data_IF_422264549127
#
_entry.id   IF_422264549127
#
_cell.length_a   1.000
_cell.length_b   1.000
_cell.length_c   1.000
_cell.angle_alpha   90.00
_cell.angle_beta   90.00
_cell.angle_gamma   90.00
#
_symmetry.space_group_name_H-M   'P 1'
#
loop_
_entity.id
_entity.type
_entity.pdbx_description
1 polymer ?
#
# COMPACT_ATOMS: atom_id res chain seq x y z
N UNK A 1 -8.50 5.83 31.17
CA UNK A 1 -7.21 5.39 31.00
C UNK A 1 -5.64 5.24 32.09
N UNK A 2 -5.92 6.42 32.79
CA UNK A 2 -5.05 6.45 33.99
C UNK A 2 -4.68 4.87 35.08
N UNK A 3 -5.67 4.25 34.67
CA UNK A 3 -5.50 3.03 35.61
C UNK A 3 -4.41 2.26 34.52
N UNK A 4 -4.79 2.28 33.83
CA UNK A 4 -4.04 1.24 32.78
C UNK A 4 -2.39 1.85 32.58
N UNK A 5 -2.46 3.01 32.02
CA UNK A 5 -1.16 3.36 32.29
C UNK A 5 -0.43 3.66 33.59
N UNK A 6 -0.92 3.66 34.84
CA UNK A 6 -0.61 3.31 35.77
C UNK A 6 -0.12 1.70 36.23
N UNK A 7 -0.33 0.42 36.00
CA UNK A 7 -0.34 -0.96 35.78
C UNK A 7 0.49 -1.17 34.83
N UNK A 8 0.87 -0.01 33.89
CA UNK A 8 1.64 -0.76 32.66
C UNK A 8 2.88 0.39 32.53
N UNK A 9 3.38 1.28 33.78
CA UNK A 9 4.07 2.37 33.70
C UNK A 9 4.09 2.98 32.31
N UNK A 10 3.21 3.04 31.16
CA UNK A 10 3.22 3.48 29.93
C UNK A 10 2.33 4.74 29.87
N UNK A 11 2.67 5.88 29.08
CA UNK A 11 2.42 6.86 28.83
C UNK A 11 1.36 7.10 27.69
N UNK A 12 0.07 7.27 27.85
CA UNK A 12 -0.75 6.99 26.60
C UNK A 12 -0.58 8.53 25.61
N UNK A 13 -0.62 8.01 24.33
CA UNK A 13 -0.66 9.85 23.33
C UNK A 13 -2.12 10.20 22.95
N UNK A 14 -3.10 10.46 23.59
CA UNK A 14 -3.86 11.27 23.19
C UNK A 14 -3.87 11.94 21.82
N UNK A 15 -3.11 12.68 21.24
CA UNK A 15 -2.83 12.95 19.87
C UNK A 15 -2.56 12.19 18.87
N UNK A 16 -2.82 10.60 19.40
CA UNK A 16 -2.76 9.62 18.40
C UNK A 16 -3.55 8.34 18.27
N UNK A 17 -4.37 8.78 18.75
CA UNK A 17 -5.67 7.82 19.29
C UNK A 17 -6.67 7.99 18.79
N UNK A 18 -7.17 7.23 18.28
CA UNK A 18 -8.46 7.29 17.59
C UNK A 18 -9.49 6.45 17.61
N UNK A 19 -10.65 6.62 17.98
CA UNK A 19 -11.45 5.93 17.98
C UNK A 19 -12.27 5.14 16.83
N UNK A 20 -12.98 4.20 16.62
CA UNK A 20 -13.70 3.62 15.16
C UNK A 20 -14.11 2.46 15.77
N UNK A 21 -15.53 2.28 14.81
CA UNK A 21 -16.60 1.70 15.19
C UNK A 21 -16.11 0.21 13.89
N UNK A 22 -16.07 -0.79 14.73
CA UNK A 22 -15.67 -2.36 13.56
C UNK A 22 -17.04 -2.87 13.26
N UNK A 23 -18.00 -2.39 13.63
CA UNK A 23 -19.22 -2.93 12.96
C UNK A 23 -19.42 -1.58 11.34
N UNK A 24 -18.30 -0.64 11.34
CA UNK A 24 -18.74 0.45 9.93
C UNK A 24 -19.99 1.39 10.11
N UNK A 25 -20.58 1.05 11.60
CA UNK A 25 -21.73 1.74 11.26
C UNK A 25 -21.50 3.08 11.71
N UNK A 26 -21.76 4.34 11.84
CA UNK A 26 -21.23 5.46 12.62
C UNK A 26 -22.48 5.41 14.02
N UNK A 27 -21.86 5.06 14.55
CA UNK A 27 -21.80 4.88 16.45
C UNK A 27 -21.54 6.31 17.59
N UNK A 28 -20.71 6.82 16.74
CA UNK A 28 -20.40 8.35 17.41
C UNK A 28 -21.29 8.63 18.58
N UNK A 29 -22.44 9.16 18.19
CA UNK A 29 -23.59 9.76 19.49
C UNK A 29 -23.63 8.86 20.39
N UNK A 30 -24.12 7.27 20.27
CA UNK A 30 -23.82 6.49 21.28
C UNK A 30 -22.29 6.74 22.48
N UNK A 31 -21.16 6.71 22.00
CA UNK A 31 -19.83 6.67 22.69
C UNK A 31 -19.17 8.07 22.84
N UNK A 32 -20.24 8.99 22.13
CA UNK A 32 -19.52 10.56 22.74
C UNK A 32 -19.02 10.96 24.18
N UNK A 33 -20.20 10.63 25.18
CA UNK A 33 -19.60 10.61 26.45
C UNK A 33 -18.61 10.17 26.88
N UNK A 34 -18.45 8.90 26.85
CA UNK A 34 -17.37 8.01 27.16
C UNK A 34 -16.05 8.19 26.46
N UNK A 35 -16.20 8.46 25.14
CA UNK A 35 -15.13 9.20 24.21
C UNK A 35 -14.44 10.38 25.31
N UNK A 36 -15.58 11.54 25.42
CA UNK A 36 -15.01 12.73 26.44
C UNK A 36 -14.27 12.36 27.20
N UNK A 37 -15.01 11.76 28.20
CA UNK A 37 -14.44 10.78 29.44
C UNK A 37 -13.32 10.17 29.44
N UNK A 38 -12.47 9.84 28.20
CA UNK A 38 -11.41 9.01 27.90
C UNK A 38 -10.56 10.37 27.33
N UNK A 39 -10.47 11.32 27.86
CA UNK A 39 -9.94 12.51 26.41
C UNK A 39 -9.51 12.74 24.81
N UNK A 40 -10.39 11.55 24.36
CA UNK A 40 -10.58 11.10 23.21
C UNK A 40 -11.09 12.39 22.37
N UNK A 41 -10.78 12.95 21.81
CA UNK A 41 -11.20 14.12 21.16
C UNK A 41 -12.29 13.78 19.53
N UNK A 42 -11.67 12.86 18.52
CA UNK A 42 -12.57 12.18 17.42
C UNK A 42 -12.44 10.78 17.87
N UNK A 43 -13.44 10.39 17.27
CA UNK A 43 -14.32 8.97 16.57
C UNK A 43 -14.45 9.02 14.99
N UNK A 44 -13.26 8.46 14.51
CA UNK A 44 -13.42 8.23 13.05
C UNK A 44 -14.64 7.26 12.81
N UNK A 45 -15.36 7.95 11.58
CA UNK A 45 -16.55 7.40 11.12
C UNK A 45 -16.45 7.23 10.12
N UNK A 46 -17.64 6.90 9.07
CA UNK A 46 -17.84 6.78 7.68
C UNK A 46 -18.10 8.60 7.20
N UNK A 47 -18.06 9.52 7.36
CA UNK A 47 -18.25 10.79 7.35
C UNK A 47 -16.81 11.22 7.37
N UNK A 48 -15.78 10.63 7.73
CA UNK A 48 -14.19 11.23 7.38
C UNK A 48 -13.85 10.92 6.13
N UNK A 49 -13.42 11.80 5.82
CA UNK A 49 -12.44 11.92 4.31
C UNK A 49 -11.33 11.33 4.48
N UNK A 50 -10.59 11.36 5.22
CA UNK A 50 -9.32 10.35 5.41
C UNK A 50 -9.69 9.03 6.20
N UNK A 51 -8.96 7.78 5.38
CA UNK A 51 -9.43 6.32 6.41
C UNK A 51 -8.40 6.29 7.35
N UNK A 52 -8.72 5.75 8.41
CA UNK A 52 -8.21 5.40 9.79
C UNK A 52 -6.52 4.51 9.30
N UNK A 53 -5.28 5.14 9.47
CA UNK A 53 -4.65 4.16 8.95
C UNK A 53 -3.86 3.24 10.01
N UNK A 54 -3.91 2.13 10.10
CA UNK A 54 -3.32 0.37 11.25
C UNK A 54 -2.19 0.53 10.19
N UNK A 55 -0.42 0.68 11.36
CA UNK A 55 0.60 0.05 10.54
C UNK A 55 0.51 0.16 9.16
N UNK A 56 0.14 1.38 8.61
CA UNK A 56 0.87 1.86 7.01
C UNK A 56 -0.54 1.43 6.51
N UNK A 57 -1.95 0.92 6.37
CA UNK A 57 -2.52 0.18 5.62
C UNK A 57 -4.30 1.15 5.98
N UNK A 58 -5.11 1.36 5.09
CA UNK A 58 -5.94 2.23 5.78
C UNK A 58 -6.76 0.97 5.82
N UNK A 59 -7.55 1.52 7.14
CA UNK A 59 -8.42 0.55 7.71
C UNK A 59 -9.61 0.90 7.10
N UNK A 60 -10.51 0.40 6.14
CA UNK A 60 -11.33 0.74 5.24
C UNK A 60 -13.05 0.78 5.93
N UNK A 61 -13.37 1.55 6.54
CA UNK A 61 -14.86 1.55 6.81
C UNK A 61 -15.85 1.59 5.82
N UNK A 62 -15.79 2.06 5.01
CA UNK A 62 -16.22 2.48 3.40
C UNK A 62 -16.33 1.65 1.98
N UNK A 63 -16.79 1.18 1.56
CA UNK A 63 -16.39 1.07 -0.03
C UNK A 63 -15.50 1.83 -1.16
N UNK A 64 -16.32 3.24 -0.60
CA UNK A 64 -15.28 4.30 -2.00
C UNK A 64 -14.26 4.93 -1.16
N UNK A 65 -13.74 4.47 0.06
CA UNK A 65 -12.74 5.04 0.56
C UNK A 65 -11.32 4.07 -0.67
N UNK A 66 -10.91 4.62 -1.43
CA UNK A 66 -9.55 4.25 -2.31
C UNK A 66 -8.46 3.59 -1.36
N UNK A 67 -8.53 2.46 -0.82
CA UNK A 67 -7.22 1.71 -0.57
C UNK A 67 -6.22 2.11 -0.70
N UNK A 68 -5.89 2.16 -1.80
CA UNK A 68 -4.80 2.96 -2.71
C UNK A 68 -3.86 4.08 -2.60
N UNK A 69 -4.94 5.40 -2.16
CA UNK A 69 -5.04 6.38 -2.23
C UNK A 69 -3.36 7.05 -1.42
N UNK A 70 -3.58 6.37 -0.08
CA UNK A 70 -2.41 6.89 0.63
C UNK A 70 -1.51 6.16 0.28
N UNK A 71 -1.38 5.13 -0.07
CA UNK A 71 0.19 4.36 -0.79
C UNK A 71 0.89 5.05 -1.86
N UNK A 72 -0.49 5.45 -2.85
CA UNK A 72 0.10 6.22 -4.17
C UNK A 72 0.35 7.52 -3.71
N UNK A 73 0.06 8.33 -2.76
CA UNK A 73 0.19 9.48 -2.21
C UNK A 73 1.68 9.44 -1.95
N UNK A 74 2.17 8.65 -0.93
CA UNK A 74 3.62 8.15 -0.51
C UNK A 74 4.21 7.74 -1.72
N UNK A 75 3.97 6.82 -2.44
CA UNK A 75 5.00 6.55 -3.83
C UNK A 75 5.07 7.55 -4.64
N UNK A 76 3.94 8.14 -5.14
CA UNK A 76 4.33 9.64 -5.93
C UNK A 76 5.09 11.00 -5.27
N UNK A 77 5.56 11.26 -3.96
CA UNK A 77 6.15 11.93 -3.15
C UNK A 77 7.40 11.31 -3.48
N UNK A 78 7.94 10.36 -2.75
CA UNK A 78 9.01 9.36 -2.86
C UNK A 78 9.72 9.48 -4.63
N UNK A 79 9.48 9.26 -5.40
CA UNK A 79 9.43 9.13 -6.87
C UNK A 79 9.26 10.74 -7.63
N UNK A 80 8.84 11.80 -6.87
CA UNK A 80 8.89 13.32 -7.59
C UNK A 80 10.46 13.46 -7.10
N UNK A 81 11.03 13.00 -5.62
CA UNK A 81 12.19 13.23 -5.58
C UNK A 81 13.27 12.71 -5.77
N UNK A 82 13.14 11.67 -6.49
CA UNK A 82 13.97 10.94 -7.90
C UNK A 82 13.64 11.55 -9.27
N UNK A 83 12.39 11.75 -9.27
CA UNK A 83 12.33 12.59 -10.56
C UNK A 83 12.95 14.37 -11.13
N UNK A 84 13.20 15.10 -9.94
CA UNK A 84 13.95 15.85 -9.97
C UNK A 84 15.77 15.81 -9.87
N UNK A 85 15.91 14.40 -9.90
CA UNK A 85 17.49 13.85 -10.15
C UNK A 85 17.71 13.93 -11.57
N UNK A 86 18.38 14.10 -12.44
CA UNK A 86 18.60 13.78 -13.55
C UNK A 86 19.37 12.02 -13.72
N UNK A 87 18.46 11.19 -13.76
CA UNK A 87 18.78 10.15 -13.50
C UNK A 87 18.87 9.13 -14.47
N UNK A 88 19.89 8.47 -15.00
CA UNK A 88 19.85 7.32 -16.71
C UNK A 88 19.02 6.66 -16.40
N UNK A 89 18.62 6.39 -17.98
CA UNK A 89 17.48 5.30 -18.23
C UNK A 89 17.42 4.32 -16.82
N UNK A 90 18.68 3.46 -16.78
CA UNK A 90 18.86 2.25 -16.22
C UNK A 90 18.92 2.90 -14.22
N UNK A 91 18.88 4.20 -14.00
CA UNK A 91 18.77 4.38 -12.97
C UNK A 91 17.06 4.53 -12.35
N UNK A 92 16.59 4.96 -13.68
CA UNK A 92 15.12 5.07 -13.38
C UNK A 92 14.30 3.72 -13.66
N UNK A 93 14.93 2.58 -14.27
CA UNK A 93 14.19 1.57 -14.37
C UNK A 93 14.81 0.47 -12.73
N UNK A 94 16.04 0.81 -12.01
CA UNK A 94 16.27 0.45 -10.94
C UNK A 94 15.34 1.00 -9.99
N UNK A 95 14.81 2.29 -9.72
CA UNK A 95 14.13 2.92 -8.65
C UNK A 95 12.57 2.34 -8.95
N UNK A 96 12.08 2.65 -10.06
CA UNK A 96 11.09 1.76 -10.70
C UNK A 96 10.61 0.81 -10.58
N UNK A 97 11.87 -0.55 -10.79
CA UNK A 97 11.51 -1.77 -10.22
C UNK A 97 11.37 -2.14 -8.30
N UNK A 98 12.66 -1.34 -7.25
CA UNK A 98 12.02 -1.29 -6.44
C UNK A 98 11.04 -1.06 -6.01
N UNK A 99 10.23 0.12 -6.06
CA UNK A 99 8.88 1.14 -6.04
C UNK A 99 7.92 -0.13 -6.28
N UNK A 100 7.94 -0.40 -7.46
CA UNK A 100 7.20 -1.76 -8.28
C UNK A 100 6.97 -3.09 -6.83
N UNK A 101 8.21 -3.81 -6.35
CA UNK A 101 8.13 -4.74 -5.92
C UNK A 101 7.67 -4.66 -4.35
N UNK A 102 8.06 -3.58 -3.71
CA UNK A 102 7.15 -3.09 -2.47
C UNK A 102 5.46 -2.90 -2.60
N UNK A 103 5.07 -2.57 -3.80
CA UNK A 103 3.83 -1.97 -3.89
C UNK A 103 3.09 -2.53 -5.21
N UNK A 104 2.53 -3.96 -5.58
CA UNK A 104 2.13 -4.68 -6.12
C UNK A 104 0.96 -4.15 -7.10
N UNK A 105 0.37 -2.37 -6.28
CA UNK A 105 -0.81 -2.24 -6.99
C UNK A 105 -0.87 -0.96 -7.95
N UNK A 106 0.35 -0.31 -7.88
CA UNK A 106 0.61 0.91 -8.66
C UNK A 106 1.36 1.08 -9.96
N UNK A 107 1.13 0.37 -10.93
CA UNK A 107 1.68 -0.20 -12.21
C UNK A 107 1.59 1.43 -13.08
N UNK A 108 0.63 2.39 -12.83
CA UNK A 108 0.43 3.42 -13.51
C UNK A 108 1.05 4.87 -13.06
N UNK A 109 1.48 4.70 -11.71
CA UNK A 109 2.71 5.75 -11.72
C UNK A 109 3.97 5.22 -11.52
N UNK A 110 4.36 3.93 -11.99
CA UNK A 110 5.53 3.62 -11.89
C UNK A 110 6.04 3.74 -13.73
N UNK A 111 4.73 3.45 -14.38
CA UNK A 111 5.03 3.71 -15.78
C UNK A 111 5.10 5.36 -16.27
N UNK A 112 4.82 6.19 -15.58
CA UNK A 112 4.86 7.75 -15.39
C UNK A 112 5.95 8.25 -15.34
N UNK A 113 6.13 7.98 -14.14
CA UNK A 113 7.85 8.25 -13.72
C UNK A 113 9.14 7.53 -14.89
N UNK A 114 8.82 6.35 -14.97
CA UNK A 114 9.84 5.70 -16.10
C UNK A 114 9.85 6.38 -17.62
N UNK A 115 8.97 6.93 -18.08
CA UNK A 115 8.37 7.00 -19.10
C UNK A 115 8.92 8.74 -19.77
N UNK A 116 8.87 9.42 -18.03
CA UNK A 116 9.24 10.59 -17.68
C UNK A 116 10.64 11.34 -18.42
N UNK A 117 10.79 12.04 -19.42
CA UNK A 117 12.11 12.79 -20.32
C UNK A 117 12.71 11.82 -20.83
N UNK A 118 11.80 10.79 -21.78
CA UNK A 118 12.59 9.60 -22.44
C UNK A 118 12.26 9.94 -23.68
N UNK A 119 13.47 10.04 -24.80
CA UNK A 119 12.93 9.91 -26.25
C UNK A 119 14.22 9.20 -26.69
N UNK A 120 13.97 8.10 -27.57
CA UNK A 120 12.45 7.54 -28.21
C UNK A 120 11.68 7.14 -27.25
N UNK A 121 10.82 6.93 -27.50
CA UNK A 121 9.50 6.51 -26.18
C UNK A 121 9.54 4.65 -26.69
N UNK A 122 10.05 4.60 -24.95
CA UNK A 122 10.45 2.90 -25.38
C UNK A 122 9.13 2.04 -24.62
N UNK A 123 9.02 1.18 -25.96
CA UNK A 123 7.54 0.30 -25.65
C UNK A 123 7.20 -0.15 -24.29
N UNK A 124 6.48 -0.48 -23.26
CA UNK A 124 5.97 -1.41 -22.43
C UNK A 124 7.30 -2.72 -22.35
N UNK A 125 6.67 -3.62 -23.36
CA UNK A 125 7.37 -5.09 -24.04
C UNK A 125 8.64 -4.83 -24.04
N UNK A 126 9.59 -3.39 -24.18
CA UNK A 126 10.90 -3.53 -24.00
C UNK A 126 11.58 -3.33 -22.86
N UNK A 127 10.74 -2.53 -22.05
CA UNK A 127 11.13 -1.93 -20.74
C UNK A 127 10.53 -3.81 -19.73
N UNK A 128 10.02 -4.61 -20.30
CA UNK A 128 10.19 -6.03 -19.05
C UNK A 128 10.91 -7.15 -20.05
N UNK A 129 11.23 -6.55 -21.27
CA UNK A 129 12.05 -8.07 -21.75
C UNK A 129 13.32 -8.03 -20.79
N UNK A 130 14.17 -8.98 -20.93
CA UNK A 130 15.33 -9.53 -20.29
C UNK A 130 16.55 -8.44 -20.82
N UNK A 131 17.39 -8.15 -20.31
CA UNK A 131 18.88 -7.62 -20.14
C UNK A 131 19.37 -7.93 -21.23
N UNK A 132 19.38 -9.40 -21.66
CA UNK A 132 20.19 -10.46 -22.84
C UNK A 132 19.65 -9.74 -23.94
N UNK A 133 18.04 -9.48 -24.36
CA UNK A 133 17.77 -9.06 -26.30
C UNK A 133 17.80 -7.22 -26.02
N UNK A 134 18.50 -6.93 -24.74
CA UNK A 134 18.77 -5.53 -24.75
C UNK A 134 17.19 -4.77 -24.11
N UNK A 135 16.66 -5.91 -23.26
CA UNK A 135 15.27 -4.62 -22.61
C UNK A 135 16.35 -4.58 -21.13
N UNK A 136 15.32 -3.92 -20.29
CA UNK A 136 15.56 -3.85 -18.79
C UNK A 136 15.42 -4.07 -17.62
N UNK A 137 14.23 -5.36 -17.95
CA UNK A 137 14.38 -6.76 -16.79
C UNK A 137 13.51 -5.86 -15.72
N UNK A 138 12.31 -4.56 -16.24
CA UNK A 138 11.31 -4.10 -15.24
C UNK A 138 10.34 -5.35 -15.35
N UNK A 139 9.90 -5.74 -13.84
CA UNK A 139 8.65 -6.77 -13.44
C UNK A 139 7.07 -6.32 -14.02
N UNK A 140 6.81 -7.16 -14.84
CA UNK A 140 5.56 -7.41 -15.06
C UNK A 140 4.58 -7.20 -14.12
N UNK A 141 3.88 -7.02 -13.70
CA UNK A 141 3.32 -6.71 -12.30
C UNK A 141 2.02 -7.63 -12.69
N UNK A 142 1.64 -8.13 -13.98
CA UNK A 142 0.39 -8.87 -14.03
C UNK A 142 1.09 -9.76 -13.98
N UNK A 143 2.05 -10.43 -14.92
CA UNK A 143 2.68 -11.93 -14.78
C UNK A 143 3.12 -11.87 -13.19
N UNK A 144 3.81 -11.02 -12.35
CA UNK A 144 4.51 -11.46 -11.12
C UNK A 144 3.14 -11.71 -9.86
N UNK A 145 2.27 -11.18 -10.23
CA UNK A 145 0.97 -11.42 -9.53
C UNK A 145 0.21 -12.58 -9.71
N UNK A 146 0.49 -13.14 -11.21
CA UNK A 146 0.04 -14.47 -11.55
C UNK A 146 0.58 -15.79 -10.99
N UNK A 147 1.91 -15.29 -11.14
CA UNK A 147 3.35 -16.33 -10.57
C UNK A 147 3.36 -16.17 -8.98
N UNK A 148 2.69 -15.03 -8.23
CA UNK A 148 2.60 -14.84 -7.16
C UNK A 148 1.32 -16.40 -6.49
N UNK A 149 0.19 -15.77 -7.29
CA UNK A 149 -1.55 -16.69 -7.01
C UNK A 149 -0.89 -18.14 -7.51
N UNK A 150 -0.45 -18.46 -8.63
CA UNK A 150 -0.13 -19.68 -8.74
C UNK A 150 1.41 -20.16 -7.73
N UNK A 151 2.21 -19.81 -6.97
CA UNK A 151 2.97 -20.23 -6.07
C UNK A 151 1.76 -20.86 -4.95
N UNK A 152 1.15 -19.80 -4.82
CA UNK A 152 -0.06 -20.15 -3.34
C UNK A 152 -1.05 -20.93 -3.73
N UNK A 153 -1.23 -21.20 -4.81
CA UNK A 153 -2.44 -22.19 -5.32
C UNK A 153 -2.04 -23.60 -5.39
N UNK A 154 -1.07 -24.05 -5.95
CA UNK A 154 0.01 -25.03 -5.68
C UNK A 154 0.13 -26.20 -5.44
N UNK A 155 0.33 -25.29 -3.98
CA UNK A 155 0.22 -26.54 -2.68
C UNK A 155 -0.92 -26.68 -2.99
N UNK A 156 -2.16 -25.75 -2.44
CA UNK A 156 -3.45 -26.57 -2.31
C UNK A 156 -3.61 -27.69 -3.25
N UNK A 157 -3.39 -27.69 -4.99
CA UNK A 157 -3.54 -28.80 -6.10
C UNK A 157 -2.98 -29.84 -5.71
N UNK A 158 -1.48 -29.76 -4.64
CA UNK A 158 -1.08 -31.02 -4.91
C UNK A 158 -0.95 -31.67 -3.72
N UNK A 159 -2.28 -31.34 -2.68
CA UNK A 159 -2.94 -32.01 -1.65
C UNK A 159 -3.91 -33.29 -2.63
N UNK A 160 -4.43 -33.05 -3.23
CA UNK A 160 -5.54 -33.66 -3.62
C UNK A 160 -5.01 -34.96 -4.67
N UNK A 161 -3.48 -34.43 -5.05
CA UNK A 161 -2.70 -35.76 -6.37
C UNK A 161 -2.16 -36.69 -4.93
N UNK A 162 -3.31 -38.48 -5.57
CA UNK A 162 -2.00 -39.11 -4.62
C UNK A 162 -1.00 -39.64 -5.46
N UNK A 163 0.39 -39.30 -4.39
CA UNK A 163 1.67 -39.88 -4.90
C UNK A 163 1.40 -41.39 -5.64
N UNK A 164 2.12 -41.37 -6.95
CA UNK A 164 2.40 -42.60 -7.85
C UNK A 164 3.29 -43.29 -6.96
N UNK A 165 3.35 -44.66 -7.16
CA UNK A 165 4.02 -46.04 -5.97
C UNK A 165 5.09 -45.21 -6.64
#
# INVERSE_FOLDING_TARGET
>A
MDLFCRASNARFNHNKVEAFSISGRDTSGFWARHLQDMNMQHMRTVKDPDPLIYLGFPLIQITQQPTNYIVIRKLKQGLRVHSDRSLSVVGKATVGQHAATLQMLITSVAIHFLKQDIFPLIPWATWTLPRYPGGLGILDVKQQSAALYFRWVQPLLAIDTPRPP
#
